data_IF_783785954066
#
_entry.id   IF_783785954066
#
_cell.length_a   1.000
_cell.length_b   1.000
_cell.length_c   1.000
_cell.angle_alpha   90.00
_cell.angle_beta   90.00
_cell.angle_gamma   90.00
#
_symmetry.space_group_name_H-M   'P 1'
#
loop_
_entity.id
_entity.type
_entity.pdbx_description
1 polymer ?
#
# COMPACT_ATOMS: atom_id res chain seq x y z
N UNK A 1 -3.55 -32.05 7.34
CA UNK A 1 -2.44 -30.97 7.73
C UNK A 1 -0.86 -32.06 8.05
N UNK A 2 -0.29 -31.90 7.02
CA UNK A 2 0.75 -32.46 7.48
C UNK A 2 1.27 -32.15 9.05
N UNK A 3 1.59 -33.20 9.51
CA UNK A 3 2.58 -33.06 10.96
C UNK A 3 3.86 -32.61 10.58
N UNK A 4 4.03 -31.46 10.70
CA UNK A 4 5.87 -31.27 10.50
C UNK A 4 6.38 -31.31 11.43
N UNK A 5 7.21 -33.09 10.98
CA UNK A 5 8.20 -33.46 12.51
C UNK A 5 8.81 -32.67 12.75
N UNK A 6 9.21 -33.06 13.92
CA UNK A 6 10.99 -32.29 14.67
C UNK A 6 11.84 -32.13 13.90
N UNK A 7 12.12 -33.50 13.11
CA UNK A 7 13.69 -33.29 11.87
C UNK A 7 12.94 -32.65 10.77
N UNK A 8 11.71 -32.30 9.99
CA UNK A 8 12.16 -31.12 9.29
C UNK A 8 12.03 -29.92 9.85
N UNK A 9 11.85 -29.38 10.98
CA UNK A 9 11.69 -27.83 11.78
C UNK A 9 13.49 -27.93 11.57
N UNK A 10 14.36 -29.35 12.35
CA UNK A 10 15.41 -28.85 12.46
C UNK A 10 16.18 -28.61 11.07
N UNK A 11 16.16 -29.52 10.03
CA UNK A 11 16.48 -28.78 8.91
C UNK A 11 16.38 -27.62 7.86
N UNK A 12 15.01 -27.24 8.28
CA UNK A 12 14.53 -25.77 7.96
C UNK A 12 15.22 -24.93 8.89
N UNK A 13 15.66 -25.21 9.99
CA UNK A 13 16.63 -23.82 11.17
C UNK A 13 17.75 -24.19 10.91
N UNK A 14 18.40 -25.26 10.39
CA UNK A 14 19.37 -25.97 9.36
C UNK A 14 19.97 -24.86 7.94
N UNK A 15 19.31 -24.76 7.38
CA UNK A 15 18.99 -24.11 5.64
C UNK A 15 19.04 -22.75 6.41
N UNK A 16 18.49 -22.07 7.49
CA UNK A 16 18.84 -20.32 7.93
C UNK A 16 20.24 -20.25 8.42
N UNK A 17 21.00 -21.39 8.78
CA UNK A 17 22.25 -21.44 9.36
C UNK A 17 22.45 -21.75 10.73
N UNK A 18 21.45 -21.92 11.59
CA UNK A 18 21.26 -22.43 12.96
C UNK A 18 21.16 -23.85 13.54
N UNK A 19 21.61 -24.12 14.02
CA UNK A 19 21.72 -25.68 14.80
C UNK A 19 20.74 -25.66 16.26
N UNK A 20 19.64 -26.31 15.92
CA UNK A 20 19.04 -26.70 17.36
C UNK A 20 19.55 -27.26 18.23
N UNK A 21 19.56 -27.10 19.54
CA UNK A 21 19.94 -28.13 20.45
C UNK A 21 18.99 -29.48 20.06
N UNK A 22 19.21 -30.83 20.74
CA UNK A 22 18.64 -31.41 20.85
C UNK A 22 17.47 -31.53 21.86
N UNK A 23 17.32 -31.01 22.57
CA UNK A 23 16.69 -30.29 23.77
C UNK A 23 15.32 -29.18 23.66
N UNK A 24 15.71 -28.79 22.21
CA UNK A 24 14.86 -27.91 21.81
C UNK A 24 13.28 -28.85 21.46
N UNK A 25 12.02 -28.43 22.15
CA UNK A 25 10.60 -28.66 21.59
C UNK A 25 10.50 -28.22 19.98
N UNK A 26 9.39 -28.66 19.65
CA UNK A 26 8.90 -28.40 17.99
C UNK A 26 8.23 -26.82 18.11
N UNK A 27 7.71 -26.45 19.29
CA UNK A 27 7.30 -25.16 19.35
C UNK A 27 8.39 -24.43 19.56
N UNK A 28 9.52 -24.69 20.45
CA UNK A 28 10.92 -23.71 20.17
C UNK A 28 11.55 -23.55 19.09
N UNK A 29 11.66 -24.50 18.48
CA UNK A 29 11.95 -24.22 16.46
C UNK A 29 11.44 -23.61 16.33
N UNK A 30 10.27 -23.91 16.14
CA UNK A 30 8.94 -22.96 15.33
C UNK A 30 9.16 -21.26 15.31
N UNK A 31 9.19 -21.05 16.49
CA UNK A 31 9.58 -19.97 16.73
C UNK A 31 10.79 -19.53 16.85
N UNK A 32 11.63 -19.97 16.67
CA UNK A 32 13.27 -19.33 16.49
C UNK A 32 13.36 -19.46 14.68
N UNK A 33 12.53 -20.25 13.84
CA UNK A 33 12.21 -20.16 12.41
C UNK A 33 11.61 -18.78 12.18
N UNK A 34 10.33 -18.85 13.05
CA UNK A 34 10.12 -17.13 12.96
C UNK A 34 10.66 -16.14 13.32
N UNK A 35 11.40 -16.00 14.26
CA UNK A 35 11.78 -14.81 14.35
C UNK A 35 13.22 -14.54 13.77
N UNK A 36 14.17 -15.20 13.31
CA UNK A 36 14.78 -15.44 11.99
C UNK A 36 14.59 -15.13 10.75
N UNK A 37 13.15 -14.89 10.79
CA UNK A 37 12.00 -14.47 9.45
C UNK A 37 11.98 -13.32 9.36
N UNK A 38 11.58 -12.81 10.50
CA UNK A 38 11.22 -11.73 11.04
C UNK A 38 12.19 -10.96 10.88
N UNK A 39 13.39 -11.23 11.63
CA UNK A 39 14.56 -10.34 11.50
C UNK A 39 15.32 -10.40 9.47
N UNK A 40 15.49 -11.52 9.58
CA UNK A 40 15.58 -11.58 7.73
C UNK A 40 14.75 -10.36 6.90
N UNK A 41 13.22 -10.50 7.11
CA UNK A 41 12.54 -9.27 7.02
C UNK A 41 12.81 -8.14 7.00
N UNK A 42 13.10 -7.93 8.04
CA UNK A 42 13.05 -6.25 8.87
C UNK A 42 14.62 -5.27 7.91
N UNK A 43 15.19 -6.73 7.36
CA UNK A 43 16.59 -6.35 6.75
C UNK A 43 16.32 -6.13 5.69
N UNK A 44 15.39 -7.02 4.90
CA UNK A 44 14.80 -6.54 3.26
C UNK A 44 13.91 -5.50 3.29
N UNK A 45 13.64 -5.09 4.58
CA UNK A 45 12.66 -3.55 4.06
C UNK A 45 13.37 -2.76 4.22
N UNK A 46 14.26 -2.75 4.91
CA UNK A 46 15.45 -1.28 5.10
C UNK A 46 16.47 -1.09 3.91
N UNK A 47 16.95 -2.29 3.20
CA UNK A 47 17.18 -2.79 2.31
C UNK A 47 16.70 -2.09 1.02
N UNK A 48 15.45 -2.69 0.90
CA UNK A 48 14.63 -1.80 -0.22
C UNK A 48 14.43 -0.30 -0.53
N UNK A 49 14.25 0.14 0.74
CA UNK A 49 13.92 1.40 1.04
C UNK A 49 15.23 1.94 0.62
N UNK A 50 16.35 1.56 0.78
CA UNK A 50 17.56 2.34 0.34
C UNK A 50 17.94 1.58 -0.98
N UNK A 51 17.65 1.30 -1.65
CA UNK A 51 17.42 1.15 -3.15
C UNK A 51 16.64 2.22 -3.87
N UNK A 52 15.17 1.87 -3.08
CA UNK A 52 13.97 2.90 -3.50
C UNK A 52 14.84 4.97 -3.21
N UNK A 53 15.55 4.83 -2.17
CA UNK A 53 16.22 6.10 -2.15
C UNK A 53 17.15 6.72 -2.82
N UNK A 54 18.05 5.30 -3.33
CA UNK A 54 18.84 5.85 -4.41
C UNK A 54 18.31 6.17 -6.24
N UNK A 55 17.37 5.24 -5.99
CA UNK A 55 16.81 5.61 -7.10
C UNK A 55 15.96 6.88 -7.84
N UNK A 56 15.32 7.41 -6.59
CA UNK A 56 14.71 8.54 -6.28
C UNK A 56 15.65 9.48 -6.40
N UNK A 57 16.93 9.38 -6.25
CA UNK A 57 17.70 10.42 -5.96
C UNK A 57 18.19 10.52 -7.49
N UNK A 58 18.68 9.25 -8.00
CA UNK A 58 19.20 8.91 -9.63
C UNK A 58 18.08 9.84 -10.68
N UNK A 59 16.96 9.98 -10.28
CA UNK A 59 15.87 10.37 -11.45
C UNK A 59 15.72 11.39 -11.31
N UNK A 60 16.47 12.36 -10.67
CA UNK A 60 16.69 13.56 -10.89
C UNK A 60 17.28 13.71 -12.03
N UNK A 61 18.32 12.97 -12.66
CA UNK A 61 19.13 13.52 -13.66
C UNK A 61 19.28 12.67 -14.40
N UNK A 62 18.52 12.76 -15.62
CA UNK A 62 18.54 11.48 -16.70
C UNK A 62 19.96 10.37 -16.88
N UNK A 63 21.28 11.26 -16.96
CA UNK A 63 22.22 10.22 -16.88
C UNK A 63 22.65 9.71 -15.69
N UNK A 64 22.01 9.90 -14.40
CA UNK A 64 22.65 9.18 -13.36
C UNK A 64 21.64 7.80 -13.42
N UNK A 65 20.35 8.25 -13.64
CA UNK A 65 19.27 7.45 -13.77
C UNK A 65 19.54 6.20 -14.87
N UNK A 66 20.79 6.38 -16.07
CA UNK A 66 20.74 5.35 -17.05
C UNK A 66 22.19 4.50 -16.90
N UNK A 67 23.01 5.34 -15.76
CA UNK A 67 24.12 4.71 -15.33
C UNK A 67 23.36 3.56 -13.97
N UNK A 68 22.98 3.83 -13.07
CA UNK A 68 22.13 2.87 -12.17
C UNK A 68 21.45 1.73 -13.03
N UNK A 69 20.44 1.86 -14.10
CA UNK A 69 19.96 0.70 -15.16
C UNK A 69 20.97 0.37 -15.71
N UNK A 70 22.22 0.64 -16.22
CA UNK A 70 23.52 0.13 -16.79
C UNK A 70 23.79 -0.70 -15.89
N UNK A 71 24.13 -0.29 -14.18
CA UNK A 71 24.99 -1.32 -13.32
C UNK A 71 24.17 -2.70 -12.78
N UNK A 72 22.89 -2.30 -13.09
CA UNK A 72 21.78 -3.39 -12.57
C UNK A 72 21.40 -3.93 -13.78
N UNK A 73 21.36 -4.09 -15.01
CA UNK A 73 21.74 -4.90 -16.79
C UNK A 73 20.14 -4.66 -16.72
N UNK A 74 19.87 -3.67 -16.40
CA UNK A 74 18.27 -3.24 -16.99
C UNK A 74 18.20 -2.16 -18.31
N UNK A 75 17.84 -3.03 -19.00
CA UNK A 75 17.43 -2.43 -20.91
C UNK A 75 16.89 -1.02 -20.94
N UNK A 76 17.39 -0.22 -20.99
CA UNK A 76 16.70 0.99 -21.68
C UNK A 76 17.19 1.53 -23.12
N UNK A 77 16.94 2.25 -23.90
CA UNK A 77 17.04 3.18 -24.75
C UNK A 77 17.58 4.63 -24.14
N UNK A 78 18.14 5.14 -24.73
CA UNK A 78 18.73 6.61 -24.82
C UNK A 78 17.50 7.44 -24.89
N UNK A 79 16.51 7.10 -25.93
CA UNK A 79 15.28 7.91 -26.05
C UNK A 79 14.32 7.99 -24.87
N UNK A 80 14.49 7.19 -24.13
CA UNK A 80 13.10 6.52 -23.00
C UNK A 80 13.06 8.31 -21.65
N UNK A 81 12.48 8.00 -21.81
CA UNK A 81 12.04 9.24 -20.25
C UNK A 81 12.20 8.27 -19.24
N UNK A 82 12.55 10.12 -17.91
CA UNK A 82 13.19 9.79 -17.47
C UNK A 82 11.70 8.58 -16.39
N UNK A 83 10.42 9.14 -16.75
CA UNK A 83 9.41 8.02 -16.10
C UNK A 83 9.56 6.63 -16.33
N UNK A 84 9.64 6.66 -18.17
CA UNK A 84 10.04 4.93 -18.11
C UNK A 84 10.82 4.68 -18.04
N UNK A 85 12.26 4.74 -17.81
CA UNK A 85 12.97 4.56 -16.90
C UNK A 85 13.27 3.99 -15.35
N UNK A 86 12.47 4.99 -14.65
CA UNK A 86 12.25 4.63 -13.04
C UNK A 86 11.12 4.07 -13.07
N UNK A 87 9.94 3.34 -13.69
CA UNK A 87 9.43 2.45 -13.68
C UNK A 87 9.57 1.02 -13.86
N UNK A 88 10.85 0.62 -14.84
CA UNK A 88 11.23 -0.08 -15.05
C UNK A 88 12.49 -0.30 -13.99
N UNK A 89 12.82 0.35 -13.29
CA UNK A 89 13.97 0.15 -12.51
C UNK A 89 13.19 -0.02 -10.61
N UNK A 90 12.16 0.50 -10.90
CA UNK A 90 11.35 0.45 -9.55
C UNK A 90 10.69 -0.95 -9.74
N UNK A 91 10.59 -1.32 -10.84
CA UNK A 91 10.15 -2.89 -11.19
C UNK A 91 10.59 -4.05 -10.07
N UNK A 92 12.23 -3.57 -11.25
CA UNK A 92 13.41 -4.60 -10.60
C UNK A 92 13.54 -4.74 -9.30
N UNK A 93 13.65 -3.69 -8.71
CA UNK A 93 13.77 -3.39 -7.20
C UNK A 93 12.38 -3.95 -6.59
N UNK A 94 11.37 -3.73 -6.86
CA UNK A 94 10.16 -4.54 -6.32
C UNK A 94 10.08 -5.70 -5.78
N UNK A 95 10.52 -6.46 -7.71
CA UNK A 95 10.66 -8.03 -7.48
C UNK A 95 11.75 -8.98 -7.01
N UNK A 96 12.88 -8.16 -6.63
CA UNK A 96 13.86 -8.22 -5.38
C UNK A 96 13.22 -8.66 -4.14
N UNK A 97 12.13 -8.09 -3.82
CA UNK A 97 11.54 -7.99 -2.44
C UNK A 97 10.00 -8.57 -2.36
N UNK A 98 9.63 -9.18 -0.70
CA UNK A 98 8.19 -9.82 -0.70
C UNK A 98 6.94 -8.69 -0.22
N UNK A 99 6.17 -8.35 -1.10
CA UNK A 99 5.07 -7.19 -0.98
C UNK A 99 4.80 -6.90 0.42
N UNK A 100 4.47 -5.75 0.70
CA UNK A 100 3.52 -5.35 1.54
C UNK A 100 3.06 -4.91 1.81
N UNK A 101 2.11 -4.77 3.39
CA UNK A 101 0.78 -4.19 3.89
C UNK A 101 0.61 -2.42 3.40
N UNK A 102 2.22 -2.00 3.99
CA UNK A 102 2.19 -0.62 3.53
C UNK A 102 2.35 -0.01 2.11
N UNK A 103 2.40 -0.73 0.81
CA UNK A 103 2.67 -0.11 0.03
C UNK A 103 1.23 0.27 -1.22
N UNK A 104 1.54 1.37 -1.62
CA UNK A 104 0.57 1.91 -2.74
C UNK A 104 0.05 1.01 -3.55
N UNK A 105 -1.00 1.02 -3.94
CA UNK A 105 -1.94 0.27 -5.29
C UNK A 105 -1.32 0.79 -6.61
N UNK A 106 -0.78 2.02 -6.43
CA UNK A 106 -0.23 2.98 -7.70
C UNK A 106 -0.82 2.55 -8.94
N UNK A 107 -2.21 2.30 -9.42
CA UNK A 107 -2.98 2.24 -10.85
C UNK A 107 -4.52 2.33 -10.39
N UNK A 108 -5.10 2.54 -11.67
CA UNK A 108 -6.56 2.40 -11.71
C UNK A 108 -7.21 3.45 -10.55
N UNK A 109 -8.41 2.87 -9.83
CA UNK A 109 -9.14 3.95 -9.39
C UNK A 109 -8.84 4.01 -7.90
N UNK A 110 -8.23 2.90 -7.30
CA UNK A 110 -7.73 2.94 -6.06
C UNK A 110 -5.98 3.14 -5.67
N UNK A 111 -5.51 4.13 -6.95
CA UNK A 111 -3.91 4.04 -6.83
C UNK A 111 -3.67 4.76 -5.87
N UNK A 112 -4.27 5.39 -4.78
CA UNK A 112 -4.15 6.24 -3.68
C UNK A 112 -4.13 5.03 -2.95
N UNK A 113 -4.84 4.12 -2.34
CA UNK A 113 -4.77 3.38 -1.36
C UNK A 113 -3.35 2.12 -0.91
N UNK A 114 -3.41 1.88 0.48
CA UNK A 114 -2.23 1.04 0.73
C UNK A 114 -2.96 0.22 0.12
N UNK A 115 -2.16 -0.90 -0.16
CA UNK A 115 -2.39 -2.71 -0.11
C UNK A 115 -3.60 -3.00 1.10
N UNK A 116 -3.24 -3.01 1.82
CA UNK A 116 -4.33 -3.31 3.62
C UNK A 116 -5.56 -2.65 3.10
N UNK A 117 -5.27 -1.28 3.42
CA UNK A 117 -6.70 0.03 3.10
C UNK A 117 -7.53 -0.66 1.95
N UNK A 118 -6.93 -1.26 0.94
CA UNK A 118 -7.99 -1.65 -0.62
C UNK A 118 -8.54 -3.03 0.29
N UNK A 119 -7.99 -4.05 0.83
CA UNK A 119 -8.27 -5.11 1.44
C UNK A 119 -9.73 -5.06 2.79
N UNK A 120 -9.35 -4.06 2.87
CA UNK A 120 -10.20 -3.99 4.12
C UNK A 120 -11.58 -3.10 3.65
N UNK A 121 -11.12 -2.39 2.74
CA UNK A 121 -12.66 -1.16 1.86
C UNK A 121 -13.19 -2.00 0.54
N UNK A 122 -12.34 -2.87 -0.20
CA UNK A 122 -12.39 -3.22 -1.43
C UNK A 122 -12.36 -4.62 -1.78
N UNK A 123 -12.72 -5.60 -1.03
CA UNK A 123 -12.15 -7.23 -1.55
C UNK A 123 -12.45 -7.38 -2.48
N UNK A 124 -13.35 -7.25 -3.47
CA UNK A 124 -13.98 -7.45 -4.26
C UNK A 124 -13.45 -7.08 -5.70
N UNK A 125 -12.63 -5.74 -5.56
CA UNK A 125 -11.43 -5.36 -6.59
C UNK A 125 -10.12 -6.08 -6.40
N UNK A 126 -10.17 -6.64 -5.25
CA UNK A 126 -8.84 -7.80 -5.34
C UNK A 126 -9.34 -9.16 -6.10
N UNK A 127 -10.13 -9.15 -5.56
CA UNK A 127 -10.53 -10.66 -6.46
C UNK A 127 -10.90 -10.01 -7.93
N UNK A 128 -11.23 -9.14 -8.60
CA UNK A 128 -11.09 -9.05 -10.02
C UNK A 128 -9.57 -8.53 -10.42
N UNK A 129 -8.83 -8.14 -9.84
CA UNK A 129 -7.23 -7.86 -10.12
C UNK A 129 -6.40 -9.47 -10.04
N UNK A 130 -6.88 -10.30 -9.23
CA UNK A 130 -6.38 -11.74 -9.29
C UNK A 130 -6.90 -12.20 -10.65
N UNK A 131 -8.36 -12.49 -11.09
CA UNK A 131 -8.62 -12.64 -11.71
C UNK A 131 -8.17 -12.30 -13.12
N UNK A 132 -8.14 -10.96 -13.72
CA UNK A 132 -7.12 -10.31 -14.00
C UNK A 132 -6.16 -10.35 -14.55
N UNK A 133 -5.07 -10.69 -13.85
CA UNK A 133 -3.89 -11.44 -13.50
C UNK A 133 -3.64 -12.78 -14.34
N UNK A 134 -4.76 -13.66 -14.12
CA UNK A 134 -4.98 -14.96 -14.53
C UNK A 134 -5.15 -14.83 -16.26
N UNK A 135 -5.65 -14.00 -16.64
CA UNK A 135 -6.19 -13.43 -18.02
C UNK A 135 -4.42 -13.24 -18.66
N UNK A 136 -3.50 -13.02 -18.30
CA UNK A 136 -2.43 -12.71 -18.34
C UNK A 136 -2.68 -10.96 -19.17
N UNK A 137 -3.21 -10.34 -19.12
CA UNK A 137 -3.11 -9.04 -19.46
C UNK A 137 -2.62 -8.06 -18.01
N UNK A 138 -1.82 -7.95 -17.34
CA UNK A 138 -1.97 -7.14 -16.02
C UNK A 138 -0.27 -6.43 -15.68
N UNK A 139 -0.68 -5.25 -15.76
CA UNK A 139 0.51 -4.57 -15.02
C UNK A 139 1.54 -5.33 -14.27
N UNK A 140 2.73 -4.73 -14.04
CA UNK A 140 3.67 -5.36 -13.06
C UNK A 140 3.28 -4.90 -11.91
N UNK A 141 2.86 -3.94 -11.40
CA UNK A 141 1.97 -3.29 -9.93
C UNK A 141 0.33 -4.18 -9.52
N UNK A 142 -0.27 -3.99 -10.29
CA UNK A 142 -1.51 -5.67 -9.96
C UNK A 142 -0.61 -6.71 -10.02
N UNK A 143 0.32 -7.44 -10.60
CA UNK A 143 0.67 -8.50 -10.47
C UNK A 143 0.88 -8.69 -9.00
N UNK A 144 1.88 -7.67 -8.69
CA UNK A 144 2.65 -7.81 -6.97
C UNK A 144 1.46 -7.45 -6.34
N UNK A 145 0.47 -7.14 -6.62
CA UNK A 145 -0.81 -6.79 -5.74
C UNK A 145 -1.66 -8.05 -5.48
N UNK A 146 -1.46 -8.87 -6.61
CA UNK A 146 -2.14 -9.87 -6.40
C UNK A 146 -1.10 -10.85 -5.53
N UNK A 147 0.31 -10.99 -5.90
CA UNK A 147 1.05 -12.05 -5.28
C UNK A 147 0.96 -11.39 -3.33
N UNK A 148 0.88 -10.44 -3.27
CA UNK A 148 0.57 -10.06 -1.66
C UNK A 148 -1.50 -10.40 -1.33
N UNK A 149 -1.99 -10.09 -2.30
CA UNK A 149 -3.35 -10.95 -1.62
C UNK A 149 -3.05 -12.38 -1.60
N UNK A 150 -2.83 -13.02 -2.34
CA UNK A 150 -2.03 -14.55 -1.92
C UNK A 150 -1.53 -14.93 -0.73
N UNK A 151 -0.20 -14.41 -0.54
CA UNK A 151 0.14 -14.46 0.73
C UNK A 151 -0.75 -13.89 1.90
N UNK A 152 -1.47 -13.31 1.79
CA UNK A 152 -2.52 -12.88 3.17
C UNK A 152 -3.67 -14.07 2.78
N UNK A 153 -4.62 -14.30 2.05
CA UNK A 153 -5.38 -15.27 2.16
C UNK A 153 -4.51 -16.57 2.58
N UNK A 154 -3.48 -16.95 2.52
CA UNK A 154 -2.48 -18.39 2.86
C UNK A 154 -2.68 -17.85 4.72
N UNK A 155 -2.19 -16.41 5.04
CA UNK A 155 -2.17 -16.74 6.47
C UNK A 155 -3.29 -16.35 7.27
N UNK A 156 -4.70 -15.46 6.90
CA UNK A 156 -5.93 -16.10 7.15
C UNK A 156 -6.50 -16.86 6.97
N UNK A 157 -6.08 -18.01 6.18
CA UNK A 157 -6.97 -19.64 6.25
C UNK A 157 -6.23 -19.87 7.14
N UNK A 158 -5.40 -19.97 7.94
CA UNK A 158 -4.76 -20.62 9.36
C UNK A 158 -5.11 -20.24 10.66
N UNK A 159 -6.08 -18.30 10.68
CA UNK A 159 -6.15 -18.02 11.92
C UNK A 159 -7.70 -18.04 12.04
N UNK A 160 -8.24 -18.24 10.78
CA UNK A 160 -9.98 -17.94 10.89
C UNK A 160 -10.54 -16.93 11.22
N UNK A 161 -11.38 -15.73 10.79
CA UNK A 161 -12.55 -14.88 11.01
C UNK A 161 -12.55 -14.27 9.49
N UNK A 162 -13.79 -13.39 9.22
CA UNK A 162 -15.19 -14.27 9.12
C UNK A 162 -15.17 -13.75 7.19
N UNK A 163 -16.23 -14.35 6.79
CA UNK A 163 -16.43 -14.30 5.27
C UNK A 163 -16.85 -12.39 5.44
N UNK A 164 -16.70 -11.71 3.47
CA UNK A 164 -16.84 -11.18 2.98
C UNK A 164 -18.03 -10.22 3.58
N UNK A 165 -17.56 -8.57 3.63
CA UNK A 165 -18.13 -7.52 4.21
C UNK A 165 -19.33 -7.43 2.58
N UNK A 166 -20.19 -6.74 2.94
CA UNK A 166 -21.56 -6.63 2.06
C UNK A 166 -21.20 -5.86 0.52
N UNK A 167 -21.74 -5.78 -0.53
CA UNK A 167 -21.36 -5.52 -1.83
C UNK A 167 -21.82 -4.21 -1.83
N UNK A 168 -20.97 -3.37 -1.58
CA UNK A 168 -21.40 -1.80 -2.11
C UNK A 168 -21.11 -1.62 -3.88
N UNK A 169 -22.31 -1.96 -3.90
CA UNK A 169 -22.93 -1.79 -5.65
C UNK A 169 -22.50 0.18 -5.68
N UNK A 170 -21.46 0.52 -6.46
CA UNK A 170 -21.44 1.68 -6.93
C UNK A 170 -21.81 1.90 -8.75
N UNK A 171 -22.93 3.20 -8.79
CA UNK A 171 -23.36 2.85 -10.43
C UNK A 171 -21.69 3.73 -11.29
N UNK A 172 -22.08 2.32 -12.25
CA UNK A 172 -21.43 2.90 -13.11
C UNK A 172 -21.90 4.10 -14.17
N UNK A 173 -21.41 5.31 -14.42
CA UNK A 173 -22.37 6.60 -15.24
C UNK A 173 -21.62 6.21 -16.36
N UNK A 174 -22.58 5.69 -17.04
CA UNK A 174 -22.46 5.92 -18.60
C UNK A 174 -23.43 7.43 -18.66
N UNK A 175 -22.84 7.58 -19.85
CA UNK A 175 -23.27 8.98 -20.49
C UNK A 175 -24.58 8.98 -21.98
N UNK A 176 -25.00 9.86 -22.30
CA UNK A 176 -26.28 10.25 -23.54
C UNK A 176 -27.58 9.28 -23.53
N UNK A 177 -28.30 9.93 -23.12
CA UNK A 177 -29.64 10.40 -24.67
C UNK A 177 -30.47 11.28 -24.01
N UNK A 178 -31.30 12.31 -24.57
CA UNK A 178 -32.67 13.02 -24.54
C UNK A 178 -33.77 12.84 -24.34
N UNK A 179 -34.28 13.85 -23.58
CA UNK A 179 -35.82 13.82 -23.06
C UNK A 179 -37.19 14.21 -24.56
N UNK A 180 -38.12 13.58 -24.47
CA UNK A 180 -38.84 14.47 -23.66
C UNK A 180 -40.84 13.73 -22.62
N UNK A 181 -41.26 14.47 -21.87
CA UNK A 181 -42.26 14.83 -21.75
C UNK A 181 -43.37 13.85 -21.91
N UNK A 182 -44.30 13.32 -21.00
CA UNK A 182 -45.32 13.78 -20.06
C UNK A 182 -45.57 13.01 -19.05
N UNK A 183 -46.30 13.44 -17.78
CA UNK A 183 -47.80 13.02 -16.87
C UNK A 183 -47.78 11.93 -16.91
N UNK A 184 -48.16 10.68 -15.36
CA UNK A 184 -48.47 11.41 -13.94
C UNK A 184 -48.34 10.44 -12.77
N UNK A 185 -48.60 11.09 -11.67
CA UNK A 185 -49.35 10.21 -10.17
C UNK A 185 -48.35 9.83 -9.10
N UNK A 186 -48.53 10.73 -8.14
CA UNK A 186 -48.33 10.58 -6.50
C UNK A 186 -48.17 9.08 -6.24
N UNK A 187 -47.81 8.52 -4.75
CA UNK A 187 -46.80 9.46 -3.85
C UNK A 187 -46.34 8.08 -3.22
N UNK A 188 -45.24 8.91 -2.50
CA UNK A 188 -44.64 8.17 -1.25
C UNK A 188 -43.67 9.03 -0.38
N UNK A 189 -43.66 9.57 0.68
CA UNK A 189 -43.05 9.96 1.49
C UNK A 189 -42.24 9.26 2.64
N UNK A 190 -40.90 9.31 2.36
CA UNK A 190 -40.01 9.44 3.52
C UNK A 190 -39.00 9.88 3.22
N UNK A 191 -37.74 9.94 3.87
CA UNK A 191 -36.82 10.59 4.74
C UNK A 191 -35.51 11.73 3.33
N UNK A 192 -35.70 12.89 3.28
CA UNK A 192 -35.07 14.10 2.72
C UNK A 192 -34.57 14.57 3.89
N UNK A 193 -35.29 14.61 5.49
CA UNK A 193 -34.97 15.66 6.36
C UNK A 193 -33.47 15.23 6.95
N UNK A 194 -32.76 14.09 6.74
CA UNK A 194 -31.85 13.38 7.93
C UNK A 194 -30.34 13.75 7.02
N UNK A 195 -30.26 14.13 6.03
CA UNK A 195 -28.94 14.54 5.34
C UNK A 195 -28.67 15.77 5.02
N UNK A 196 -30.19 17.22 5.03
CA UNK A 196 -29.68 18.52 5.17
C UNK A 196 -28.94 18.46 6.54
N UNK A 197 -29.17 17.84 7.63
CA UNK A 197 -28.39 18.43 9.04
C UNK A 197 -27.14 17.86 9.20
N UNK A 198 -27.19 16.16 8.38
CA UNK A 198 -25.59 16.04 8.64
C UNK A 198 -24.62 16.98 7.59
N UNK A 199 -25.15 17.59 6.04
CA UNK A 199 -24.11 18.49 5.52
C UNK A 199 -23.93 19.44 6.66
N UNK A 200 -24.79 20.09 6.82
CA UNK A 200 -24.13 21.58 7.73
C UNK A 200 -23.53 21.08 9.12
N UNK A 201 -23.84 20.18 9.72
CA UNK A 201 -22.73 19.69 10.79
C UNK A 201 -21.31 19.01 9.96
N UNK A 202 -21.51 18.64 9.22
CA UNK A 202 -19.67 18.44 8.36
C UNK A 202 -19.61 19.86 7.92
N UNK A 203 -20.07 20.58 7.45
CA UNK A 203 -19.59 22.14 7.06
C UNK A 203 -19.12 23.06 8.19
N UNK A 204 -20.13 22.79 9.03
CA UNK A 204 -19.32 23.69 10.67
C UNK A 204 -18.24 23.50 10.93
N UNK A 205 -17.96 21.58 10.66
CA UNK A 205 -16.86 20.82 11.19
C UNK A 205 -15.52 21.43 10.75
N UNK A 206 -15.58 21.23 9.25
CA UNK A 206 -14.85 22.04 8.54
C UNK A 206 -14.57 23.51 8.48
N UNK A 207 -15.30 23.98 8.84
CA UNK A 207 -14.92 25.48 9.45
C UNK A 207 -14.19 25.48 10.79
N UNK A 208 -14.18 24.90 11.13
CA UNK A 208 -13.48 24.75 12.84
C UNK A 208 -12.26 24.19 12.59
N UNK A 209 -11.81 22.89 11.89
CA UNK A 209 -10.67 22.95 11.47
C UNK A 209 -9.71 23.84 10.79
N UNK A 210 -10.19 24.43 9.83
CA UNK A 210 -9.98 25.14 9.06
C UNK A 210 -8.96 26.55 10.27
N UNK A 211 -9.85 27.09 10.87
CA UNK A 211 -9.31 27.84 12.67
C UNK A 211 -8.45 27.58 12.74
N UNK A 212 -8.53 25.97 13.45
CA UNK A 212 -7.67 25.39 14.26
C UNK A 212 -6.44 25.90 13.76
N UNK A 213 -6.31 25.18 12.34
CA UNK A 213 -5.08 24.99 11.16
C UNK A 213 -4.67 27.03 10.93
N UNK A 214 -5.82 27.52 11.33
CA UNK A 214 -4.73 28.80 10.79
C UNK A 214 -4.30 29.49 12.39
N UNK A 215 -4.82 29.20 13.37
CA UNK A 215 -4.04 29.08 14.46
C UNK A 215 -2.72 28.77 14.87
N UNK A 216 -2.65 27.49 14.42
CA UNK A 216 -1.14 26.51 14.58
C UNK A 216 -0.09 27.21 13.26
N UNK A 217 -0.47 27.79 12.70
CA UNK A 217 0.33 28.36 11.27
C UNK A 217 0.55 30.00 12.00
N UNK A 218 -0.27 30.40 12.52
CA UNK A 218 -0.13 31.84 13.97
C UNK A 218 1.12 31.44 14.58
N UNK A 219 0.62 30.31 15.61
CA UNK A 219 1.45 29.78 16.96
C UNK A 219 2.93 29.56 16.04
N UNK A 220 3.29 29.08 15.05
CA UNK A 220 4.21 28.52 14.48
C UNK A 220 5.13 29.60 13.52
N UNK A 221 4.40 30.58 13.17
CA UNK A 221 5.53 31.73 12.46
C UNK A 221 5.89 32.47 14.52
N UNK A 222 5.16 32.91 15.13
CA UNK A 222 5.31 33.12 16.40
C UNK A 222 6.52 32.67 17.08
N UNK A 223 6.87 31.24 17.42
CA UNK A 223 7.68 30.51 17.36
C UNK A 223 8.94 30.88 16.89
N UNK A 224 8.95 31.00 15.45
CA UNK A 224 9.73 30.90 14.62
C UNK A 224 10.65 32.40 14.71
N UNK A 225 9.33 33.28 14.93
CA UNK A 225 10.37 34.95 15.20
C UNK A 225 11.13 34.80 16.35
N UNK A 226 9.98 34.25 17.58
CA UNK A 226 11.01 34.58 18.99
C UNK A 226 12.06 33.71 19.11
N UNK A 227 12.33 32.28 18.37
CA UNK A 227 13.81 31.84 18.09
C UNK A 227 14.76 33.01 17.29
N UNK A 228 14.33 33.49 16.64
CA UNK A 228 15.64 34.72 16.05
C UNK A 228 15.83 36.26 16.84
N UNK A 229 14.37 35.92 17.37
CA UNK A 229 14.67 37.52 18.49
C UNK A 229 16.08 36.92 19.67
N UNK A 230 16.06 35.83 20.02
CA UNK A 230 16.81 35.05 21.02
C UNK A 230 18.65 34.83 20.52
N UNK A 231 18.48 34.98 19.14
CA UNK A 231 19.38 34.06 18.49
C UNK A 231 20.18 35.76 18.39
N UNK A 232 19.61 36.52 18.07
CA UNK A 232 20.05 38.03 17.85
C UNK A 232 20.62 38.60 19.15
N UNK A 233 20.01 38.00 20.64
CA UNK A 233 21.08 38.96 21.70
C UNK A 233 22.24 38.45 22.32
N UNK A 234 22.57 37.14 21.67
CA UNK A 234 23.72 36.39 22.11
C UNK A 234 25.09 36.54 21.53
N UNK A 235 24.44 37.17 20.19
CA UNK A 235 25.75 37.88 19.94
C UNK A 235 26.57 39.26 19.98
#
# INVERSE_FOLDING_TARGET
MPSTTVGELRERLLALGERAPRSWTGLQIKARIAALKEERQALQLDAMEEEMKVLKKAARKKSDLQMLLDKESVTFNQSDTISIMFNRMEKVIREKYEPQDTEMVGFGAHAELTYKELMETNYQYLLWCETTVGEGQANWRMQRLVKWFKIQKTKVSKQGYPKQPPVISTPRKTAMARAPHVSDSEPSDFSVISHQDEISRLQAELAKVRQEKAELQEENTEMSRTLDRTKTRKE
#
